data_IF_459857330301
#
_entry.id   IF_459857330301
#
_cell.length_a   1.000
_cell.length_b   1.000
_cell.length_c   1.000
_cell.angle_alpha   90.00
_cell.angle_beta   90.00
_cell.angle_gamma   90.00
#
_symmetry.space_group_name_H-M   'P 1'
#
loop_
_entity.id
_entity.type
_entity.pdbx_description
1 polymer ?
#
# COMPACT_ATOMS: atom_id res chain seq x y z
N UNK A 1 52.99 24.85 -25.96
CA UNK A 1 52.99 24.69 -27.18
C UNK A 1 51.57 24.48 -27.69
N UNK A 2 51.36 25.15 -29.13
CA UNK A 2 50.59 25.34 -29.82
C UNK A 2 50.21 24.36 -31.20
N UNK A 3 49.48 22.94 -31.39
CA UNK A 3 48.80 23.05 -32.73
C UNK A 3 47.98 21.83 -32.96
N UNK A 4 46.76 22.35 -32.86
CA UNK A 4 46.11 22.29 -34.24
C UNK A 4 45.39 20.93 -34.55
N UNK A 5 43.97 21.10 -34.82
CA UNK A 5 42.75 20.47 -35.29
C UNK A 5 43.21 19.91 -36.95
N UNK A 6 42.50 19.00 -37.03
CA UNK A 6 41.80 19.03 -38.58
C UNK A 6 40.16 17.93 -38.50
N UNK A 7 39.16 18.89 -39.07
CA UNK A 7 38.06 18.34 -39.21
C UNK A 7 37.90 17.31 -40.51
N UNK A 8 36.98 16.28 -40.39
CA UNK A 8 36.95 15.51 -41.48
C UNK A 8 34.76 15.82 -41.87
N UNK A 9 34.41 16.63 -42.86
CA UNK A 9 33.14 16.68 -42.83
C UNK A 9 32.28 15.70 -44.44
N UNK A 10 31.89 15.43 -44.23
CA UNK A 10 31.25 14.47 -45.52
C UNK A 10 30.07 13.02 -44.78
N UNK A 11 29.09 13.22 -45.71
CA UNK A 11 27.91 14.01 -46.49
C UNK A 11 26.53 13.77 -46.49
N UNK A 12 25.75 14.58 -46.37
CA UNK A 12 24.58 14.43 -46.76
C UNK A 12 23.65 13.71 -47.69
N UNK A 13 22.88 12.88 -47.27
CA UNK A 13 22.08 12.73 -48.55
C UNK A 13 20.55 12.55 -47.81
N UNK A 14 19.67 13.07 -49.39
CA UNK A 14 18.18 13.22 -49.45
C UNK A 14 17.54 12.07 -49.48
N UNK A 15 16.83 11.43 -48.82
CA UNK A 15 15.43 10.81 -49.55
C UNK A 15 14.34 11.39 -49.10
N UNK A 16 13.61 12.20 -50.21
CA UNK A 16 12.25 12.09 -49.64
C UNK A 16 11.55 11.09 -50.56
N UNK A 17 10.94 10.72 -49.79
CA UNK A 17 9.41 9.97 -50.76
C UNK A 17 8.16 10.25 -50.04
N UNK A 18 7.21 10.84 -51.34
CA UNK A 18 5.72 11.34 -50.16
C UNK A 18 4.83 9.86 -50.68
N UNK A 19 3.68 10.05 -50.11
CA UNK A 19 2.66 9.34 -50.09
C UNK A 19 2.57 8.12 -49.05
N UNK A 20 1.32 8.06 -48.19
CA UNK A 20 0.25 8.59 -48.54
C UNK A 20 -0.13 9.48 -46.45
N UNK A 21 -0.83 10.10 -46.90
CA UNK A 21 -2.06 10.72 -45.87
C UNK A 21 -3.09 9.91 -46.07
N UNK A 22 -3.50 8.84 -45.41
CA UNK A 22 -4.94 8.48 -44.98
C UNK A 22 -4.84 7.56 -43.17
N UNK A 23 -5.74 8.09 -42.51
CA UNK A 23 -6.18 7.65 -41.59
C UNK A 23 -5.42 8.49 -40.02
N UNK A 24 -5.65 9.74 -39.76
CA UNK A 24 -5.96 9.84 -38.37
C UNK A 24 -7.25 9.05 -38.16
N UNK A 25 -7.02 7.88 -37.52
CA UNK A 25 -8.23 7.49 -36.55
C UNK A 25 -8.29 8.07 -34.94
N UNK A 26 -9.06 8.14 -34.41
CA UNK A 26 -9.16 8.55 -33.28
C UNK A 26 -8.02 7.84 -32.17
N UNK A 27 -7.42 9.58 -31.57
CA UNK A 27 -6.49 8.58 -30.60
C UNK A 27 -7.99 8.54 -29.37
N UNK A 28 -8.11 7.04 -29.65
CA UNK A 28 -9.05 6.11 -28.19
C UNK A 28 -8.20 6.96 -27.19
N UNK A 29 -8.81 7.62 -26.62
CA UNK A 29 -8.42 8.36 -25.16
C UNK A 29 -9.04 6.87 -24.09
N UNK A 30 -8.05 6.37 -24.14
CA UNK A 30 -7.81 5.04 -23.08
C UNK A 30 -7.94 5.68 -21.80
N UNK A 31 -9.29 5.74 -21.23
CA UNK A 31 -9.72 6.16 -20.10
C UNK A 31 -9.15 5.05 -18.96
N UNK A 32 -7.77 5.68 -18.88
CA UNK A 32 -6.86 4.85 -17.84
C UNK A 32 -7.88 5.01 -16.56
N UNK A 33 -8.63 4.84 -16.19
CA UNK A 33 -9.18 4.41 -14.65
C UNK A 33 -8.61 3.69 -13.93
N UNK A 34 -7.91 3.85 -12.56
CA UNK A 34 -7.20 3.26 -12.09
C UNK A 34 -7.81 2.01 -11.40
N UNK A 35 -7.12 0.39 -12.01
CA UNK A 35 -7.99 -0.50 -12.04
C UNK A 35 -8.89 -0.97 -10.08
N UNK A 36 -9.59 -1.98 -10.36
CA UNK A 36 -10.29 -2.12 -9.16
C UNK A 36 -10.32 -3.35 -8.35
N UNK A 37 -9.94 -3.32 -6.77
CA UNK A 37 -10.10 -4.43 -6.15
C UNK A 37 -11.24 -5.29 -6.43
N UNK A 38 -11.11 -6.63 -7.03
CA UNK A 38 -12.52 -7.51 -7.32
C UNK A 38 -12.31 -8.10 -6.04
N UNK A 39 -11.97 -8.26 -5.45
CA UNK A 39 -12.14 -9.46 -4.10
C UNK A 39 -11.37 -8.29 -2.97
N UNK A 40 -11.87 -8.31 -1.44
CA UNK A 40 -10.44 -7.79 -0.42
C UNK A 40 -10.29 -9.23 0.62
N UNK A 41 -9.42 -9.81 0.32
CA UNK A 41 -8.85 -10.52 1.67
C UNK A 41 -8.59 -10.54 3.28
N UNK A 42 -8.88 -8.87 3.36
CA UNK A 42 -8.19 -8.23 4.05
C UNK A 42 -9.52 -8.00 5.26
N UNK A 43 -10.76 -8.85 5.20
CA UNK A 43 -11.75 -8.74 6.39
C UNK A 43 -11.43 -9.99 7.42
N UNK A 44 -10.32 -9.30 7.85
CA UNK A 44 -9.56 -10.41 9.30
C UNK A 44 -10.10 -9.81 10.50
N UNK A 45 -11.03 -9.62 10.65
CA UNK A 45 -11.94 -10.12 11.30
C UNK A 45 -12.14 -11.53 11.83
N UNK A 46 -11.51 -11.75 13.19
CA UNK A 46 -11.37 -13.18 13.79
C UNK A 46 -13.21 -14.11 13.42
N UNK A 47 -14.25 -13.20 13.49
CA UNK A 47 -15.51 -13.64 12.88
C UNK A 47 -15.92 -13.67 11.61
N UNK A 48 -15.18 -13.26 10.50
CA UNK A 48 -15.65 -12.88 8.71
C UNK A 48 -14.63 -14.03 7.82
N UNK A 49 -14.74 -15.29 8.34
CA UNK A 49 -14.51 -16.19 7.37
C UNK A 49 -15.28 -15.68 5.83
N UNK A 50 -14.98 -15.49 4.93
CA UNK A 50 -15.75 -15.58 3.46
C UNK A 50 -15.34 -14.70 2.86
N UNK A 51 -15.29 -14.59 1.32
CA UNK A 51 -14.95 -13.72 0.07
C UNK A 51 -15.75 -12.52 0.02
N UNK A 52 -15.04 -11.52 0.67
CA UNK A 52 -15.66 -10.15 0.34
C UNK A 52 -15.60 -10.00 -1.52
N UNK A 53 -16.96 -9.83 -1.69
CA UNK A 53 -17.20 -8.77 -3.07
C UNK A 53 -17.24 -7.64 -3.19
N UNK A 54 -16.17 -6.73 -3.65
CA UNK A 54 -15.71 -5.07 -3.52
C UNK A 54 -16.73 -4.70 -5.23
N UNK A 55 -17.18 -3.77 -4.57
CA UNK A 55 -17.82 -2.58 -5.73
C UNK A 55 -17.44 -1.83 -6.17
N UNK A 56 -16.63 -1.66 -7.39
CA UNK A 56 -16.13 0.03 -7.57
C UNK A 56 -17.09 0.84 -8.38
N UNK A 57 -17.33 2.12 -7.52
CA UNK A 57 -17.92 3.26 -7.83
C UNK A 57 -16.53 4.18 -8.79
N UNK A 58 -16.65 3.40 -10.15
CA UNK A 58 -15.47 4.57 -10.40
C UNK A 58 -15.86 6.01 -10.72
N UNK A 59 -17.04 6.44 -11.52
CA UNK A 59 -17.84 7.53 -11.45
C UNK A 59 -17.80 8.85 -10.07
N UNK A 60 -16.73 9.95 -10.29
CA UNK A 60 -16.88 11.06 -9.78
C UNK A 60 -18.51 11.83 -9.84
N UNK A 61 -18.73 11.54 -11.11
CA UNK A 61 -20.03 11.96 -12.12
C UNK A 61 -21.11 11.31 -11.47
N UNK A 62 -20.76 9.97 -11.35
CA UNK A 62 -21.98 9.26 -11.16
C UNK A 62 -22.45 9.53 -9.91
N UNK A 63 -23.60 10.40 -10.13
CA UNK A 63 -24.75 10.06 -9.33
C UNK A 63 -24.93 8.20 -8.78
N UNK A 64 -24.90 8.19 -8.13
CA UNK A 64 -24.87 6.51 -7.88
C UNK A 64 -26.19 6.32 -8.02
N UNK A 65 -26.88 5.01 -9.11
CA UNK A 65 -28.35 4.68 -9.45
C UNK A 65 -28.83 5.18 -8.32
N UNK A 66 -29.94 5.80 -8.29
CA UNK A 66 -30.90 6.23 -6.97
C UNK A 66 -30.88 4.72 -6.21
N UNK A 67 -31.08 3.61 -6.31
CA UNK A 67 -31.00 2.68 -5.31
C UNK A 67 -29.53 2.18 -4.90
N UNK A 68 -28.68 2.48 -5.35
CA UNK A 68 -27.32 1.72 -5.10
C UNK A 68 -26.36 2.91 -4.02
N UNK A 69 -25.56 1.70 -2.94
CA UNK A 69 -24.39 2.47 -2.25
C UNK A 69 -23.29 2.64 -3.23
N UNK A 70 -22.75 4.40 -3.02
CA UNK A 70 -20.98 4.60 -3.83
C UNK A 70 -20.24 4.76 -2.90
N UNK A 71 -19.08 4.71 -2.98
CA UNK A 71 -17.53 4.97 -1.83
C UNK A 71 -17.31 5.79 -3.73
N UNK A 72 -16.94 7.30 -3.16
CA UNK A 72 -17.09 8.04 -4.02
C UNK A 72 -15.50 8.77 -3.64
N UNK A 73 -14.52 9.00 -4.72
CA UNK A 73 -13.54 9.81 -3.90
C UNK A 73 -13.62 11.25 -4.68
N UNK A 74 -13.66 12.56 -3.77
CA UNK A 74 -13.51 13.69 -4.36
C UNK A 74 -12.51 14.07 -5.21
N UNK A 75 -10.97 13.37 -5.08
CA UNK A 75 -10.34 13.89 -6.16
C UNK A 75 -10.01 11.90 -7.22
N UNK A 76 -9.36 11.87 -8.33
CA UNK A 76 -8.93 10.24 -8.61
C UNK A 76 -7.13 10.45 -8.66
N UNK A 77 -7.05 11.49 -8.04
CA UNK A 77 -5.44 11.79 -8.52
C UNK A 77 -5.03 12.95 -7.76
N UNK A 78 -3.76 12.41 -7.41
CA UNK A 78 -3.14 13.60 -5.82
C UNK A 78 -2.13 13.71 -6.05
N UNK A 79 -1.23 15.05 -5.87
CA UNK A 79 0.09 15.06 -5.87
C UNK A 79 1.01 15.01 -4.43
N UNK A 80 2.40 14.08 -4.22
CA UNK A 80 3.35 13.95 -3.15
C UNK A 80 3.85 15.55 -3.35
N UNK A 81 4.62 16.04 -2.62
CA UNK A 81 4.86 15.52 -1.05
C UNK A 81 3.72 15.71 0.32
N UNK A 82 2.35 16.49 -0.48
CA UNK A 82 1.40 16.89 0.54
C UNK A 82 0.13 16.54 -0.57
N UNK A 83 -0.58 15.97 -0.50
CA UNK A 83 -1.80 15.89 -0.26
C UNK A 83 -3.10 15.79 0.36
N UNK A 84 -4.32 16.09 -0.05
CA UNK A 84 -5.36 15.67 0.47
C UNK A 84 -6.49 15.67 -0.52
N UNK A 85 -7.74 14.70 -0.09
CA UNK A 85 -8.73 14.54 -1.00
C UNK A 85 -9.62 14.05 0.17
N UNK A 86 -10.95 13.37 -0.63
CA UNK A 86 -12.54 12.94 0.74
C UNK A 86 -12.62 11.66 -0.04
N UNK A 87 -12.82 10.63 0.58
CA UNK A 87 -14.20 9.63 0.05
C UNK A 87 -15.74 10.09 1.00
N UNK A 88 -16.30 9.60 0.14
CA UNK A 88 -17.78 9.94 0.66
C UNK A 88 -18.40 8.39 0.00
N UNK A 89 -19.01 7.73 1.06
CA UNK A 89 -19.55 6.23 1.08
C UNK A 89 -21.04 7.07 1.49
N UNK A 90 -22.05 7.28 -0.18
CA UNK A 90 -23.18 7.30 -0.04
C UNK A 90 -24.09 6.35 0.10
N UNK A 91 -25.37 6.06 0.85
CA UNK A 91 -26.59 4.85 0.74
C UNK A 91 -27.42 5.24 0.29
N UNK A 92 -28.28 5.37 -1.01
CA UNK A 92 -29.01 5.34 -2.02
C UNK A 92 -30.24 3.97 -1.86
N UNK A 93 -29.66 3.12 -0.82
CA UNK A 93 -30.70 2.14 -0.91
C UNK A 93 -31.49 2.36 0.88
N UNK A 94 -32.69 1.37 0.27
CA UNK A 94 -33.74 1.47 1.60
C UNK A 94 -33.62 1.05 2.35
N UNK A 95 -32.52 0.37 2.68
CA UNK A 95 -31.70 -0.44 3.81
C UNK A 95 -30.66 0.10 4.42
N UNK A 96 -30.39 0.09 5.44
CA UNK A 96 -29.16 0.94 6.96
C UNK A 96 -28.22 -0.11 5.96
N UNK A 97 -27.10 0.74 5.71
CA UNK A 97 -25.64 0.02 5.64
C UNK A 97 -24.70 0.08 7.24
N UNK A 98 -24.28 -1.11 7.49
CA UNK A 98 -23.96 -1.39 8.69
C UNK A 98 -22.53 -2.06 8.68
N UNK A 99 -21.86 -0.97 9.65
CA UNK A 99 -20.04 -1.30 9.45
C UNK A 99 -19.38 -0.39 10.27
N UNK A 100 -18.07 -0.84 10.20
CA UNK A 100 -16.91 -0.35 11.18
C UNK A 100 -16.68 0.55 10.45
N UNK A 101 -16.92 2.27 10.63
CA UNK A 101 -15.90 3.40 9.92
C UNK A 101 -14.36 3.90 10.04
N UNK A 102 -14.14 2.84 11.68
CA UNK A 102 -12.52 2.87 11.93
C UNK A 102 -11.81 1.97 10.90
N UNK A 103 -12.57 0.72 9.90
CA UNK A 103 -12.21 -0.25 9.58
C UNK A 103 -11.93 -0.11 7.84
N UNK A 104 -11.64 1.27 7.56
CA UNK A 104 -11.27 1.24 6.38
C UNK A 104 -10.01 0.96 5.81
N UNK A 105 -9.77 0.76 4.43
CA UNK A 105 -8.52 0.11 4.07
C UNK A 105 -8.44 1.15 3.00
N UNK A 106 -6.37 0.83 3.10
CA UNK A 106 -5.95 1.70 1.45
C UNK A 106 -4.99 0.41 0.84
N UNK A 107 -5.44 0.09 -0.08
CA UNK A 107 -4.53 -0.89 -0.84
C UNK A 107 -3.67 -0.22 -2.13
N UNK A 108 -2.70 -0.66 -2.36
CA UNK A 108 -1.98 -0.27 -3.21
C UNK A 108 -1.71 -1.22 -4.52
N UNK A 109 -1.91 -0.87 -5.59
CA UNK A 109 -1.73 -2.21 -7.09
C UNK A 109 -0.64 -1.87 -7.36
N UNK A 110 0.33 -3.05 -7.37
CA UNK A 110 1.43 -3.60 -7.46
C UNK A 110 1.39 -4.94 -8.29
N UNK A 111 2.05 -4.89 -9.79
CA UNK A 111 2.21 -6.47 -10.36
C UNK A 111 0.71 -7.54 -10.73
N UNK A 112 -0.08 -6.45 -10.99
CA UNK A 112 -1.75 -7.23 -10.83
C UNK A 112 -2.07 -7.56 -9.41
N UNK A 113 -1.53 -7.24 -8.16
CA UNK A 113 -2.49 -7.17 -7.19
C UNK A 113 -2.60 -6.24 -6.25
N UNK A 114 -3.23 -6.34 -5.12
CA UNK A 114 -3.89 -5.16 -4.21
C UNK A 114 -3.00 -5.73 -2.95
N UNK A 115 -2.37 -4.66 -2.19
CA UNK A 115 -1.16 -4.93 -0.89
C UNK A 115 -2.08 -3.66 -0.16
N UNK A 116 -1.96 -4.37 0.93
CA UNK A 116 -2.66 -3.50 2.27
C UNK A 116 -1.27 -2.49 2.78
N UNK A 117 -1.19 -1.50 2.60
CA UNK A 117 -0.92 -0.52 3.07
C UNK A 117 -0.18 0.51 4.24
N UNK A 118 -1.48 1.04 4.46
CA UNK A 118 -1.37 1.27 5.96
C UNK A 118 -1.22 0.70 7.23
N UNK A 119 -0.71 0.83 7.89
CA UNK A 119 -1.09 0.34 9.42
C UNK A 119 -1.96 0.82 10.23
N UNK A 120 -3.10 0.11 10.68
CA UNK A 120 -4.15 0.52 11.29
C UNK A 120 -4.34 -0.21 12.84
N UNK A 121 -5.07 0.65 13.33
CA UNK A 121 -5.31 0.07 14.91
C UNK A 121 -6.66 -0.09 15.01
N UNK A 122 -6.94 -1.01 15.11
CA UNK A 122 -8.68 -1.83 15.10
C UNK A 122 -9.29 -0.96 16.75
N UNK A 123 -10.15 -0.44 16.16
CA UNK A 123 -10.79 0.06 17.20
C UNK A 123 -12.14 -0.65 17.21
N UNK A 124 -12.64 -1.34 18.46
CA UNK A 124 -13.79 -2.45 18.56
C UNK A 124 -15.02 -1.60 18.46
N UNK A 125 -15.04 -0.28 18.56
CA UNK A 125 -15.91 0.48 18.74
C UNK A 125 -16.33 1.13 17.42
N UNK A 126 -17.40 0.68 16.88
CA UNK A 126 -18.24 1.56 16.47
C UNK A 126 -19.23 0.67 15.74
N UNK A 127 -20.69 0.02 15.99
CA UNK A 127 -21.97 -0.35 15.18
C UNK A 127 -22.22 0.94 14.41
N UNK A 128 -21.69 1.18 13.61
CA UNK A 128 -21.87 2.86 12.98
C UNK A 128 -22.34 2.56 11.81
N UNK A 129 -23.80 3.05 11.24
CA UNK A 129 -24.62 2.68 10.53
C UNK A 129 -25.11 3.74 9.86
N UNK A 130 -25.31 3.83 8.50
CA UNK A 130 -25.37 4.93 7.26
C UNK A 130 -26.94 4.91 7.22
N UNK A 131 -27.95 5.26 7.42
CA UNK A 131 -29.49 5.46 7.11
C UNK A 131 -29.50 5.32 5.59
N UNK A 132 -30.80 4.87 5.15
CA UNK A 132 -31.07 5.35 3.70
C UNK A 132 -31.18 6.51 3.44
N UNK A 133 -30.62 7.10 2.20
CA UNK A 133 -29.87 8.27 2.19
C UNK A 133 -28.79 9.15 2.70
N UNK A 134 -28.40 8.40 3.35
CA UNK A 134 -27.39 9.10 4.36
C UNK A 134 -25.86 8.49 3.66
N UNK A 135 -24.89 9.90 4.07
CA UNK A 135 -23.38 9.69 4.14
C UNK A 135 -22.34 9.59 4.70
N UNK A 136 -21.39 9.35 4.73
CA UNK A 136 -20.25 9.77 5.60
C UNK A 136 -19.34 9.81 5.06
N UNK A 137 -18.07 10.86 5.28
CA UNK A 137 -17.09 11.30 4.62
C UNK A 137 -15.75 10.93 5.31
N UNK A 138 -14.81 10.43 4.64
CA UNK A 138 -13.18 10.57 5.16
C UNK A 138 -12.70 11.35 4.05
N UNK A 139 -11.98 12.26 4.84
CA UNK A 139 -10.78 13.06 4.80
C UNK A 139 -9.98 12.77 4.91
N UNK A 140 -9.21 12.73 3.90
CA UNK A 140 -7.43 12.13 3.66
C UNK A 140 -6.69 13.48 3.76
N UNK A 141 -5.58 12.99 4.40
CA UNK A 141 -4.52 13.77 4.39
C UNK A 141 -3.28 13.12 4.06
N UNK A 142 -2.23 13.75 3.37
CA UNK A 142 -0.81 12.83 3.13
C UNK A 142 0.07 13.84 3.29
N UNK A 143 1.25 13.09 3.86
CA UNK A 143 2.55 13.79 4.13
C UNK A 143 3.66 13.03 4.56
N UNK A 144 4.49 13.23 3.66
CA UNK A 144 5.84 12.64 3.97
C UNK A 144 6.75 13.09 4.66
N UNK A 145 6.59 14.21 5.98
CA UNK A 145 7.95 14.83 6.29
C UNK A 145 7.77 13.64 7.82
N UNK A 146 8.94 14.37 8.29
CA UNK A 146 9.57 13.02 9.65
C UNK A 146 9.59 12.01 9.48
N UNK A 147 10.00 11.47 8.00
CA UNK A 147 9.81 9.91 8.16
C UNK A 147 10.83 9.37 8.51
N UNK A 148 11.97 10.03 9.07
CA UNK A 148 13.02 9.13 10.25
C UNK A 148 12.53 8.79 11.69
N UNK A 149 11.13 8.96 11.85
CA UNK A 149 10.30 8.56 13.07
C UNK A 149 9.69 7.38 12.66
N UNK A 150 9.37 6.04 13.35
CA UNK A 150 7.98 5.60 13.04
C UNK A 150 6.78 6.03 12.90
N UNK A 151 6.24 5.12 11.81
CA UNK A 151 5.01 5.52 11.51
C UNK A 151 4.09 5.01 12.21
N UNK A 152 3.15 6.41 13.22
CA UNK A 152 2.02 5.19 14.12
C UNK A 152 1.33 4.82 13.18
N UNK A 153 0.12 3.60 13.56
CA UNK A 153 -1.26 3.30 12.72
C UNK A 153 -2.22 4.46 13.08
N UNK A 154 -2.89 4.79 11.97
CA UNK A 154 -3.72 5.50 12.15
C UNK A 154 -4.99 5.02 12.99
N UNK A 155 -5.91 5.47 13.66
CA UNK A 155 -6.94 5.36 14.24
C UNK A 155 -8.17 6.75 14.35
N UNK A 156 -8.71 6.65 13.03
CA UNK A 156 -9.96 7.82 12.89
C UNK A 156 -10.73 6.97 11.75
N UNK A 157 -11.93 7.68 11.98
CA UNK A 157 -12.98 7.12 11.33
C UNK A 157 -13.13 8.51 10.43
N UNK A 158 -12.89 9.94 10.45
CA UNK A 158 -13.50 11.04 9.48
C UNK A 158 -12.27 11.70 9.18
N UNK A 159 -11.10 12.03 10.33
CA UNK A 159 -9.81 12.64 9.59
C UNK A 159 -8.72 11.75 9.50
N UNK A 160 -8.49 11.72 8.59
CA UNK A 160 -7.23 10.32 8.05
C UNK A 160 -5.90 11.24 7.66
N UNK A 161 -4.25 11.18 8.60
CA UNK A 161 -3.73 11.63 8.26
C UNK A 161 -2.43 10.42 8.87
N UNK A 162 -2.46 10.77 7.03
CA UNK A 162 -1.28 9.23 6.77
C UNK A 162 0.06 9.99 6.19
N UNK A 163 1.07 9.35 6.26
CA UNK A 163 2.37 8.92 5.98
C UNK A 163 2.97 7.92 5.59
N UNK A 164 4.16 8.23 4.74
CA UNK A 164 4.74 7.34 3.51
C UNK A 164 3.96 6.30 2.97
N UNK A 165 3.49 7.39 1.81
CA UNK A 165 2.62 7.05 0.88
C UNK A 165 3.84 7.64 -0.32
N UNK A 166 3.94 6.42 -1.41
CA UNK A 166 4.86 6.56 -2.31
C UNK A 166 3.24 6.91 -3.89
N UNK A 167 3.90 7.23 -4.85
CA UNK A 167 3.48 6.80 -6.25
C UNK A 167 2.47 5.65 -6.70
N UNK A 168 1.86 5.79 -7.45
CA UNK A 168 1.03 4.61 -7.93
C UNK A 168 -0.51 4.90 -7.94
N UNK A 169 -1.24 3.45 -8.05
CA UNK A 169 -2.78 3.38 -8.26
C UNK A 169 -3.00 2.76 -6.58
N UNK A 170 -4.22 3.22 -6.16
CA UNK A 170 -4.45 3.09 -4.79
C UNK A 170 -5.99 2.76 -4.77
N UNK A 171 -6.48 2.41 -4.08
CA UNK A 171 -8.02 2.00 -3.34
C UNK A 171 -8.35 2.00 -1.88
N UNK A 172 -9.36 2.87 -1.78
CA UNK A 172 -9.63 3.55 -0.52
C UNK A 172 -10.86 2.18 -0.65
N UNK A 173 -11.01 1.77 0.81
CA UNK A 173 -11.81 0.08 0.50
C UNK A 173 -12.97 0.52 2.15
N UNK A 174 -13.81 -0.03 1.78
CA UNK A 174 -14.89 0.14 2.94
C UNK A 174 -15.56 -1.35 2.77
N UNK A 175 -15.99 -2.25 4.26
CA UNK A 175 -16.49 -3.15 4.22
C UNK A 175 -17.70 -2.69 5.69
N UNK A 176 -18.71 -3.68 5.18
CA UNK A 176 -20.03 -3.70 5.95
C UNK A 176 -20.95 -5.05 5.13
N UNK A 177 -22.28 -4.45 5.88
CA UNK A 177 -23.74 -5.51 5.41
C UNK A 177 -24.70 -4.62 5.41
N UNK A 178 -26.14 -4.82 4.98
CA UNK A 178 -27.23 -4.25 4.79
C UNK A 178 -28.15 -5.03 6.15
N UNK A 179 -29.22 -4.10 6.61
CA UNK A 179 -29.69 -4.57 7.53
C UNK A 179 -30.71 -3.64 8.42
N UNK A 180 -30.76 -4.05 9.52
CA UNK A 180 -31.65 -2.55 10.48
C UNK A 180 -30.45 -1.55 10.87
N UNK A 181 -30.96 -0.05 11.33
CA UNK A 181 -29.70 0.44 11.33
C UNK A 181 -29.40 0.41 13.03
N UNK A 182 -28.33 0.51 13.22
CA UNK A 182 -27.30 0.25 14.72
C UNK A 182 -27.83 -2.29 14.71
N UNK A 183 -28.05 -2.35 13.64
CA UNK A 183 -28.20 -4.29 14.01
C UNK A 183 -26.77 -4.51 13.90
N UNK A 184 -25.94 -4.93 15.36
CA UNK A 184 -24.62 -5.82 15.02
C UNK A 184 -24.80 -6.47 14.07
N UNK A 185 -23.97 -6.96 13.23
CA UNK A 185 -23.32 -7.95 12.20
C UNK A 185 -23.72 -9.16 13.03
N UNK A 186 -24.16 -10.21 11.57
CA UNK A 186 -24.22 -11.30 12.15
C UNK A 186 -23.90 -12.55 10.55
N UNK A 187 -23.17 -13.72 11.82
CA UNK A 187 -22.66 -14.41 10.87
C UNK A 187 -22.78 -15.11 9.39
N UNK A 188 -24.49 -14.72 9.32
CA UNK A 188 -25.31 -15.13 8.02
C UNK A 188 -25.44 -13.82 7.11
N UNK A 189 -25.46 -12.94 7.26
CA UNK A 189 -25.42 -11.32 6.87
C UNK A 189 -24.02 -11.50 5.70
N UNK A 190 -24.24 -11.31 4.06
CA UNK A 190 -23.69 -10.98 3.24
C UNK A 190 -23.21 -9.77 3.41
N UNK A 191 -21.45 -9.59 3.69
CA UNK A 191 -20.75 -9.05 3.59
C UNK A 191 -20.33 -8.30 2.18
N UNK A 192 -20.01 -6.73 2.08
CA UNK A 192 -19.88 -5.97 1.02
C UNK A 192 -19.54 -5.20 1.00
N UNK A 193 -17.95 -5.30 -0.16
CA UNK A 193 -17.17 -3.80 0.07
C UNK A 193 -17.33 -3.25 -1.07
N UNK A 194 -17.08 -1.78 -0.54
CA UNK A 194 -16.74 -0.70 -1.56
C UNK A 194 -15.26 0.19 -1.88
N UNK A 195 -14.86 0.18 -2.86
CA UNK A 195 -13.91 0.62 -3.16
C UNK A 195 -13.84 1.66 -4.24
N UNK A 196 -13.28 2.71 -3.82
CA UNK A 196 -12.54 3.77 -4.66
C UNK A 196 -11.36 4.05 -5.06
N UNK A 197 -11.19 4.05 -6.56
CA UNK A 197 -9.46 4.02 -7.08
C UNK A 197 -9.33 5.06 -6.81
N UNK A 198 -7.77 5.40 -7.05
CA UNK A 198 -7.45 6.87 -7.12
C UNK A 198 -5.88 6.62 -7.19
N UNK A 199 -5.22 7.69 -8.15
CA UNK A 199 -3.81 7.93 -8.42
C UNK A 199 -3.14 8.72 -7.47
N UNK A 200 -1.81 8.29 -6.60
CA UNK A 200 -1.00 9.38 -5.89
C UNK A 200 0.01 9.24 -6.92
N UNK A 201 0.54 10.75 -7.50
CA UNK A 201 1.65 11.11 -8.17
C UNK A 201 2.55 11.86 -7.55
N UNK A 202 3.94 11.53 -7.52
CA UNK A 202 5.25 12.52 -7.39
C UNK A 202 6.38 10.97 -7.25
N UNK A 203 7.20 11.55 -6.22
CA UNK A 203 8.59 11.11 -6.33
C UNK A 203 8.76 9.62 -5.19
N UNK A 204 9.20 8.67 -6.00
CA UNK A 204 8.72 6.80 -5.26
C UNK A 204 9.37 7.09 -3.93
N UNK A 205 8.51 6.41 -3.37
CA UNK A 205 8.83 6.40 -2.00
C UNK A 205 9.83 5.60 -1.39
N UNK A 206 11.82 6.48 -1.22
CA UNK A 206 12.73 5.50 -0.94
C UNK A 206 12.80 5.15 1.01
N UNK A 207 12.80 3.90 1.05
CA UNK A 207 12.71 3.10 2.20
C UNK A 207 14.72 3.28 2.94
N UNK A 208 13.94 4.33 4.15
CA UNK A 208 15.32 5.00 5.15
C UNK A 208 14.97 4.07 6.46
N UNK A 209 16.26 3.66 6.98
CA UNK A 209 15.93 3.65 8.28
C UNK A 209 15.63 4.62 9.39
N UNK A 210 14.95 3.78 10.87
CA UNK A 210 14.35 5.06 11.39
C UNK A 210 15.72 5.54 12.47
N UNK A 211 15.34 6.40 12.91
CA UNK A 211 16.10 6.96 13.94
C UNK A 211 16.39 6.38 15.04
N UNK A 212 16.02 5.06 15.68
CA UNK A 212 16.01 4.06 16.35
C UNK A 212 17.50 3.19 16.44
N UNK A 213 17.57 2.98 15.01
CA UNK A 213 19.40 2.58 14.89
C UNK A 213 19.83 3.53 15.66
N UNK A 214 20.98 2.60 16.39
CA UNK A 214 22.16 3.48 16.78
C UNK A 214 23.37 2.76 16.02
N UNK A 215 23.56 1.89 15.49
CA UNK A 215 24.76 1.03 15.00
C UNK A 215 24.80 0.18 13.89
N UNK A 216 25.30 0.35 12.67
CA UNK A 216 25.70 -0.38 11.61
C UNK A 216 26.81 -0.71 11.45
N UNK A 217 26.91 -2.15 11.74
CA UNK A 217 28.19 -2.74 11.39
C UNK A 217 28.19 -4.07 10.23
N UNK A 218 29.37 -3.62 9.12
CA UNK A 218 29.48 -4.44 8.43
C UNK A 218 30.48 -5.64 8.07
N UNK A 219 30.06 -6.59 8.09
CA UNK A 219 31.07 -7.92 8.13
C UNK A 219 30.69 -8.98 6.88
N UNK A 220 31.62 -8.26 5.93
CA UNK A 220 31.40 -9.37 4.19
C UNK A 220 30.27 -8.54 4.19
N UNK A 221 29.19 -10.09 3.73
CA UNK A 221 27.93 -10.05 3.10
C UNK A 221 26.79 -9.91 4.09
N UNK A 222 27.11 -9.65 5.47
CA UNK A 222 26.66 -9.62 6.97
C UNK A 222 26.29 -7.90 7.55
N UNK A 223 25.02 -7.79 7.44
CA UNK A 223 25.06 -6.41 8.41
C UNK A 223 24.05 -6.32 9.76
N UNK A 224 24.99 -6.09 10.95
CA UNK A 224 24.17 -6.22 11.98
C UNK A 224 23.87 -4.98 12.39
N UNK A 225 22.49 -4.76 12.53
CA UNK A 225 21.75 -3.49 13.39
C UNK A 225 21.87 -3.41 14.20
N UNK A 226 21.66 -2.16 15.32
CA UNK A 226 21.80 -2.70 16.83
C UNK A 226 20.48 -1.04 16.55
N UNK A 227 19.59 -1.78 17.31
CA UNK A 227 18.19 -1.19 17.14
C UNK A 227 17.71 -0.63 19.11
N UNK A 228 17.36 0.40 19.49
CA UNK A 228 17.39 0.72 21.17
C UNK A 228 18.74 0.40 21.38
N UNK A 229 18.57 0.86 23.17
CA UNK A 229 19.88 1.16 23.53
C UNK A 229 20.49 0.17 23.83
N UNK A 230 21.98 0.84 24.76
CA UNK A 230 23.49 -0.18 24.41
C UNK A 230 23.55 -1.46 24.84
N UNK A 231 22.47 -1.98 25.45
CA UNK A 231 22.22 -4.00 25.56
C UNK A 231 21.35 -4.80 25.13
N UNK A 232 20.94 -4.88 24.06
CA UNK A 232 20.11 -5.44 23.13
C UNK A 232 19.99 -6.89 23.58
N UNK A 233 19.29 -7.57 24.65
CA UNK A 233 19.17 -9.21 24.46
C UNK A 233 18.76 -9.96 23.86
N UNK A 234 17.70 -9.59 22.92
CA UNK A 234 17.63 -10.03 21.41
C UNK A 234 17.82 -9.91 20.40
N UNK A 235 17.89 -10.98 19.05
CA UNK A 235 18.30 -10.87 18.04
C UNK A 235 17.46 -11.36 16.98
N UNK A 236 17.27 -11.15 15.63
CA UNK A 236 16.55 -11.36 14.58
C UNK A 236 17.80 -11.42 13.33
N UNK A 237 17.51 -12.68 12.46
CA UNK A 237 18.38 -12.42 11.35
C UNK A 237 17.26 -12.74 10.12
N UNK A 238 17.50 -12.33 8.75
CA UNK A 238 16.91 -12.18 7.81
C UNK A 238 17.78 -12.37 6.99
N UNK A 239 17.74 -12.91 5.85
CA UNK A 239 18.23 -13.44 4.97
C UNK A 239 17.64 -13.82 3.77
N UNK A 240 18.61 -13.08 2.74
CA UNK A 240 17.96 -12.82 1.52
C UNK A 240 18.15 -14.15 -0.20
N UNK A 241 16.81 -14.98 -0.05
CA UNK A 241 16.72 -15.77 -0.64
C UNK A 241 17.00 -15.75 -2.34
N UNK A 242 17.69 -16.35 -3.04
CA UNK A 242 17.54 -16.35 -4.81
C UNK A 242 16.42 -17.50 -4.93
N UNK A 243 15.89 -16.78 -6.57
CA UNK A 243 14.34 -17.13 -6.37
C UNK A 243 14.38 -18.99 -6.95
N UNK A 244 15.11 -19.66 -6.57
CA UNK A 244 14.78 -21.12 -7.08
C UNK A 244 13.75 -21.82 -5.87
N UNK A 245 13.32 -21.28 -5.05
CA UNK A 245 12.39 -22.12 -3.79
C UNK A 245 11.43 -20.95 -3.98
N UNK A 246 10.66 -20.40 -4.47
CA UNK A 246 9.01 -20.43 -4.17
C UNK A 246 8.22 -21.66 -4.36
N UNK A 247 8.22 -22.87 -3.21
CA UNK A 247 7.03 -23.84 -3.47
C UNK A 247 5.54 -23.58 -4.20
N UNK A 248 5.38 -24.42 -4.95
CA UNK A 248 3.82 -23.77 -5.44
C UNK A 248 2.63 -24.02 -4.59
N UNK A 249 2.24 -22.76 -4.46
CA UNK A 249 1.50 -22.46 -3.00
C UNK A 249 1.55 -21.76 -1.68
N UNK A 250 3.00 -21.26 -2.03
CA UNK A 250 3.32 -20.04 -1.46
C UNK A 250 2.55 -19.45 -0.93
N UNK A 251 2.21 -19.09 0.29
CA UNK A 251 1.07 -18.16 0.70
C UNK A 251 2.06 -17.33 1.91
N UNK A 252 3.14 -16.62 0.95
CA UNK A 252 3.99 -15.89 1.79
C UNK A 252 3.45 -14.24 1.93
N UNK A 253 3.52 -13.84 2.73
CA UNK A 253 2.94 -12.06 2.79
C UNK A 253 4.04 -11.69 1.67
N UNK A 254 3.13 -10.52 1.05
CA UNK A 254 4.16 -9.59 0.01
C UNK A 254 4.11 -8.58 0.71
N UNK A 255 4.97 -7.14 0.84
CA UNK A 255 4.79 -5.85 1.46
C UNK A 255 5.51 -5.48 0.04
N UNK A 256 4.48 -4.14 0.14
CA UNK A 256 5.06 -3.24 0.08
C UNK A 256 5.76 -2.04 0.33
N UNK A 257 6.64 -1.13 0.13
CA UNK A 257 7.21 0.39 0.81
C UNK A 257 6.38 0.76 2.08
N UNK A 258 5.02 1.18 1.42
CA UNK A 258 4.18 1.85 2.04
C UNK A 258 4.13 1.04 3.49
N UNK A 259 3.89 -0.29 3.58
CA UNK A 259 3.79 -1.42 4.33
C UNK A 259 4.92 -1.50 5.44
N UNK A 260 6.16 -1.67 4.96
CA UNK A 260 6.90 -1.36 5.36
C UNK A 260 7.41 -0.34 6.75
N UNK A 261 6.50 0.99 6.31
CA UNK A 261 6.94 1.57 7.25
C UNK A 261 6.27 1.79 7.93
N UNK A 262 4.97 1.11 8.14
CA UNK A 262 3.81 0.59 9.50
C UNK A 262 4.52 -0.62 9.94
N UNK A 263 6.09 -0.98 9.65
CA UNK A 263 6.74 -2.32 10.68
C UNK A 263 8.35 -1.51 11.08
N UNK A 264 8.53 -0.91 11.60
CA UNK A 264 9.51 -0.04 12.20
C UNK A 264 11.45 -1.28 12.19
N UNK A 265 10.73 -2.53 12.61
CA UNK A 265 11.82 -3.38 12.78
C UNK A 265 11.94 -3.85 11.21
N UNK A 266 10.99 -4.70 10.35
CA UNK A 266 11.05 -4.45 9.11
C UNK A 266 11.92 -3.77 7.92
N UNK A 267 11.00 -2.40 8.12
CA UNK A 267 12.01 -1.17 7.85
C UNK A 267 13.41 -0.89 8.12
N UNK A 268 13.82 -1.38 9.33
CA UNK A 268 15.24 -1.09 9.28
C UNK A 268 16.65 -2.23 9.12
N UNK A 269 15.53 -3.73 9.01
CA UNK A 269 15.92 -4.74 8.28
C UNK A 269 16.23 -4.43 6.34
N UNK A 270 15.03 -4.29 6.26
CA UNK A 270 15.02 -3.81 4.64
C UNK A 270 15.82 -3.51 3.77
N UNK A 271 16.56 -1.70 5.09
CA UNK A 271 16.90 -0.56 4.35
C UNK A 271 18.71 -0.76 4.39
N UNK A 272 18.71 -1.90 5.09
CA UNK A 272 20.11 -2.67 5.07
C UNK A 272 20.59 -3.66 3.13
N UNK A 273 19.24 -3.87 2.98
CA UNK A 273 20.02 -5.06 1.81
C UNK A 273 20.34 -3.82 0.42
N UNK A 274 21.48 -3.38 1.02
CA UNK A 274 22.54 -2.90 -0.47
C UNK A 274 23.00 -3.91 -1.03
N UNK A 275 23.55 -3.56 -2.60
CA UNK A 275 24.29 -4.91 -2.87
C UNK A 275 25.48 -5.63 -2.50
N UNK A 276 25.66 -6.51 -2.56
CA UNK A 276 26.38 -7.22 -1.46
C UNK A 276 26.38 -7.39 -0.36
N UNK A 277 25.18 -7.64 0.10
CA UNK A 277 24.78 -7.90 1.67
C UNK A 277 23.33 -8.81 0.92
N UNK A 278 23.77 -10.35 1.62
CA UNK A 278 22.61 -10.86 1.50
C UNK A 278 22.00 -11.63 3.25
N UNK A 279 22.19 -10.91 4.06
CA UNK A 279 22.22 -11.08 5.78
C UNK A 279 21.83 -9.85 6.61
N UNK A 280 21.00 -9.27 7.33
CA UNK A 280 20.72 -8.72 8.11
C UNK A 280 20.26 -9.13 9.43
N UNK A 281 21.36 -8.84 10.61
CA UNK A 281 20.92 -9.59 11.89
C UNK A 281 20.43 -7.91 12.45
N UNK A 282 19.48 -7.77 12.92
CA UNK A 282 18.80 -6.79 14.07
C UNK A 282 19.15 -7.45 15.69
N UNK A 283 19.78 -6.80 16.41
CA UNK A 283 19.86 -6.94 17.77
C UNK A 283 18.97 -5.14 18.43
N UNK A 284 17.98 -5.75 19.59
CA UNK A 284 17.45 -5.18 20.17
C UNK A 284 16.46 -5.31 20.86
N UNK A 285 16.62 -4.62 22.14
CA UNK A 285 15.41 -4.90 23.38
C UNK A 285 14.15 -4.69 23.09
N UNK A 286 13.76 -4.60 21.80
CA UNK A 286 12.30 -4.40 21.67
C UNK A 286 11.54 -5.63 21.35
N UNK A 287 9.96 -6.16 21.61
CA UNK A 287 9.44 -7.00 21.19
C UNK A 287 9.93 -7.01 19.69
N UNK A 288 10.21 -8.33 19.38
CA UNK A 288 9.67 -8.90 18.19
C UNK A 288 8.42 -8.89 17.36
N UNK A 289 8.08 -8.07 16.42
CA UNK A 289 6.77 -8.40 16.42
C UNK A 289 6.14 -9.58 15.34
N UNK A 290 5.15 -10.48 15.46
CA UNK A 290 4.40 -11.77 15.18
C UNK A 290 5.26 -11.84 13.79
N UNK A 291 4.92 -10.95 13.10
CA UNK A 291 6.03 -11.64 11.59
C UNK A 291 7.28 -11.93 11.13
N UNK A 292 7.94 -11.70 12.61
CA UNK A 292 9.72 -12.70 12.90
C UNK A 292 9.05 -13.63 13.99
N UNK A 293 8.73 -14.32 13.01
CA UNK A 293 9.23 -15.80 13.59
C UNK A 293 10.01 -16.90 13.07
N UNK A 294 11.01 -17.55 13.49
CA UNK A 294 11.87 -18.73 12.74
C UNK A 294 10.73 -19.09 11.91
N UNK A 295 11.86 -19.49 10.35
CA UNK A 295 11.29 -20.12 9.16
C UNK A 295 10.12 -18.92 8.42
N UNK A 296 9.74 -18.21 9.10
CA UNK A 296 8.38 -16.99 8.73
C UNK A 296 9.49 -16.52 6.86
N UNK A 297 8.87 -17.01 6.12
CA UNK A 297 8.86 -16.16 4.57
C UNK A 297 8.09 -15.10 4.12
N UNK A 298 8.61 -13.98 3.86
CA UNK A 298 8.08 -13.05 3.02
C UNK A 298 8.42 -12.47 1.45
N UNK A 299 7.91 -11.73 1.04
CA UNK A 299 8.32 -11.21 -0.32
C UNK A 299 8.23 -9.40 -0.21
N UNK A 300 9.23 -8.57 -0.68
CA UNK A 300 9.49 -7.05 -0.95
C UNK A 300 10.29 -6.97 -2.38
N UNK A 301 9.66 -6.38 -2.93
CA UNK A 301 10.09 -5.58 -4.13
C UNK A 301 10.74 -6.75 -4.93
N UNK A 302 9.65 -7.58 -5.68
CA UNK A 302 10.10 -9.00 -6.00
C UNK A 302 11.20 -10.58 -5.45
N UNK A 303 11.44 -9.87 -4.30
CA UNK A 303 12.91 -10.44 -3.61
C UNK A 303 12.74 -11.11 -2.72
N UNK A 304 12.53 -12.39 -2.76
CA UNK A 304 12.04 -13.55 -0.87
C UNK A 304 13.14 -13.28 -0.27
N UNK A 305 12.48 -13.25 1.13
CA UNK A 305 13.38 -12.97 2.43
C UNK A 305 12.78 -13.99 3.22
N UNK A 306 14.02 -14.83 4.23
CA UNK A 306 13.84 -15.60 5.09
C UNK A 306 14.21 -15.38 6.37
N UNK A 307 13.05 -15.27 7.77
CA UNK A 307 13.91 -14.94 8.91
C UNK A 307 14.21 -16.27 9.79
N UNK A 308 15.57 -16.69 9.79
CA UNK A 308 16.55 -17.59 10.36
C UNK A 308 16.91 -17.80 11.44
N UNK A 309 16.89 -17.14 12.32
CA UNK A 309 16.92 -16.50 13.30
C UNK A 309 15.97 -15.78 14.44
N UNK A 310 15.93 -16.03 15.47
CA UNK A 310 15.11 -15.18 16.24
C UNK A 310 15.48 -15.86 18.11
N UNK A 311 16.48 -14.90 18.35
CA UNK A 311 17.06 -15.26 19.97
C UNK A 311 16.06 -14.53 20.75
N UNK A 312 16.22 -14.75 22.07
CA UNK A 312 15.52 -13.96 23.34
C UNK A 312 16.76 -13.77 24.75
#
# INVERSE_FOLDING_TARGET
MKRRTLLHAGAALPCALAGCLDGIGPLSSSSDAPPCPTSSSVVGNADLEGEVRVQCNTDIESTAAADETALVPGERAVSLPAAATTFTLVNNRDEAFNGNFYNWHLQKHVDGSWHETVARRFSAAAGASLAPGGSHTWSLSIRNDGLERPVEPVTADETLELRALGPGQYAFVVVGSYGGEGEPWRESQPVVGYAAPFTVEGDPLELTPTNRVQDVARDGETVTVTVGADDPDRSVTVTRRTEEEAPAGDQRTTYVTESVYGNPLLRDVLAQFEPGVERVTVRTNGRLGTRFHRGATFAYEGTTFEVTAVDR
#
